data_IF_111653438228
#
_entry.id   IF_111653438228
#
_cell.length_a   1.000
_cell.length_b   1.000
_cell.length_c   1.000
_cell.angle_alpha   90.00
_cell.angle_beta   90.00
_cell.angle_gamma   90.00
#
_symmetry.space_group_name_H-M   'P 1'
#
loop_
_entity.id
_entity.type
_entity.pdbx_description
1 polymer ?
#
# COMPACT_ATOMS: atom_id res chain seq x y z
N UNK A 1 10.42 6.85 -24.47
CA UNK A 1 9.58 6.27 -23.18
C UNK A 1 10.55 5.01 -22.24
N UNK A 2 10.20 4.64 -21.33
CA UNK A 2 11.42 3.77 -20.34
C UNK A 2 10.61 1.85 -20.82
N UNK A 3 9.41 2.07 -22.18
CA UNK A 3 8.80 1.13 -22.75
C UNK A 3 8.00 0.33 -21.27
N UNK A 4 7.72 0.87 -20.45
CA UNK A 4 7.18 0.34 -18.83
C UNK A 4 5.71 0.82 -19.56
N UNK A 5 4.36 -0.72 -19.63
CA UNK A 5 3.17 -0.16 -19.96
C UNK A 5 2.36 -0.38 -18.49
N UNK A 6 1.92 0.72 -18.45
CA UNK A 6 0.80 1.24 -16.99
C UNK A 6 -0.80 0.39 -17.17
N UNK A 7 -0.70 -0.20 -16.18
CA UNK A 7 -2.23 -0.70 -15.79
C UNK A 7 -3.40 0.06 -16.09
N UNK A 8 -3.52 0.19 -14.90
CA UNK A 8 -5.25 1.43 -15.04
C UNK A 8 -4.33 2.56 -14.35
N UNK A 9 -6.02 3.64 -14.33
CA UNK A 9 -5.49 4.92 -13.64
C UNK A 9 -6.44 6.00 -14.03
N UNK A 10 -7.51 6.52 -13.03
CA UNK A 10 -8.20 7.70 -13.43
C UNK A 10 -7.18 9.01 -12.79
N UNK A 11 -6.64 9.35 -13.20
CA UNK A 11 -5.31 10.26 -12.65
C UNK A 11 -5.91 11.85 -12.84
N UNK A 12 -6.88 12.46 -13.54
CA UNK A 12 -7.39 13.51 -12.92
C UNK A 12 -8.25 13.51 -12.54
N UNK A 13 -9.73 12.99 -11.85
CA UNK A 13 -10.46 12.81 -11.03
C UNK A 13 -9.89 12.65 -9.83
N UNK A 14 -8.83 12.07 -9.54
CA UNK A 14 -7.80 12.15 -8.09
C UNK A 14 -7.76 13.16 -8.00
N UNK A 15 -6.97 13.66 -9.01
CA UNK A 15 -6.35 15.80 -8.93
C UNK A 15 -7.28 16.25 -8.73
N UNK A 16 -8.52 16.11 -8.97
CA UNK A 16 -9.46 17.44 -9.06
C UNK A 16 -10.41 17.14 -7.77
N UNK A 17 -10.62 15.71 -7.37
CA UNK A 17 -11.22 15.40 -5.75
C UNK A 17 -9.95 16.00 -5.28
N UNK A 18 -8.74 15.90 -5.46
CA UNK A 18 -8.12 16.68 -3.93
C UNK A 18 -7.47 17.74 -3.91
N UNK A 19 -7.79 18.66 -4.83
CA UNK A 19 -7.88 20.33 -4.97
C UNK A 19 -9.24 20.59 -4.69
N UNK A 20 -10.09 19.75 -5.21
CA UNK A 20 -11.59 20.07 -3.87
C UNK A 20 -11.79 19.79 -2.55
N UNK A 21 -11.04 19.05 -2.18
CA UNK A 21 -10.81 18.61 -0.75
C UNK A 21 -10.59 19.41 0.37
N UNK A 22 -9.27 20.49 -0.91
CA UNK A 22 -8.56 21.06 0.36
C UNK A 22 -8.91 22.69 0.36
N UNK A 23 -10.13 23.09 -0.60
CA UNK A 23 -10.35 24.23 -1.40
C UNK A 23 -9.18 24.74 -1.78
N UNK A 24 -8.03 24.59 -2.62
CA UNK A 24 -7.23 24.86 -2.77
C UNK A 24 -7.13 26.26 -3.47
N UNK A 25 -8.70 26.63 -4.42
CA UNK A 25 -8.36 28.15 -4.54
C UNK A 25 -8.87 29.09 -3.84
N UNK A 26 -8.93 28.80 -2.28
CA UNK A 26 -8.78 29.80 -1.31
C UNK A 26 -8.23 29.76 -0.57
N UNK A 27 -7.19 28.60 -0.29
CA UNK A 27 -5.97 28.54 -0.13
C UNK A 27 -4.83 29.20 -0.66
N UNK A 28 -4.72 29.30 -2.06
CA UNK A 28 -4.23 30.52 -3.23
C UNK A 28 -4.18 31.90 -2.57
N UNK A 29 -6.07 32.17 -2.20
CA UNK A 29 -6.03 33.54 -2.32
C UNK A 29 -5.71 33.94 -0.49
N UNK A 30 -5.78 33.02 0.38
CA UNK A 30 -5.16 33.10 2.01
C UNK A 30 -3.48 33.52 1.36
N UNK A 31 -2.99 32.49 0.68
CA UNK A 31 -1.57 32.66 0.39
C UNK A 31 -0.90 34.16 0.42
N UNK A 32 -1.79 34.48 -0.67
CA UNK A 32 -1.02 35.54 -1.59
C UNK A 32 -1.27 37.13 -0.77
N UNK A 33 -2.91 36.86 0.00
CA UNK A 33 -3.02 37.58 1.07
C UNK A 33 -1.99 38.01 2.54
N UNK A 34 -1.37 36.73 2.90
CA UNK A 34 -0.47 36.08 3.48
C UNK A 34 1.04 36.90 3.16
N UNK A 35 1.34 37.22 2.29
CA UNK A 35 2.60 37.83 1.30
C UNK A 35 2.50 39.04 1.92
N UNK A 36 1.40 40.02 1.24
CA UNK A 36 0.88 40.90 1.35
C UNK A 36 1.15 41.47 2.87
N UNK A 37 0.67 40.88 3.65
CA UNK A 37 0.64 41.02 5.30
C UNK A 37 1.98 41.09 5.83
N UNK A 38 2.70 39.94 5.33
CA UNK A 38 4.25 39.48 5.65
C UNK A 38 4.78 40.96 5.39
N UNK A 39 4.91 41.89 3.70
CA UNK A 39 5.56 42.52 3.52
C UNK A 39 5.26 43.99 4.19
N UNK A 40 4.05 44.07 5.39
CA UNK A 40 3.20 45.38 5.60
C UNK A 40 3.80 45.09 6.87
N UNK A 41 4.84 44.38 7.38
CA UNK A 41 4.91 44.13 8.71
C UNK A 41 4.02 43.18 9.93
N UNK A 42 3.30 43.14 9.30
CA UNK A 42 1.84 42.50 10.15
C UNK A 42 2.10 41.00 10.61
N UNK A 43 2.71 40.18 9.65
CA UNK A 43 2.97 38.81 10.05
C UNK A 43 3.81 38.05 9.69
N UNK A 44 4.65 37.23 10.27
CA UNK A 44 6.13 36.45 10.36
C UNK A 44 6.24 35.19 10.00
N UNK A 45 4.85 34.85 9.82
CA UNK A 45 4.60 33.53 9.11
C UNK A 45 4.19 33.63 7.59
N UNK A 46 4.69 32.90 6.65
CA UNK A 46 4.37 32.25 5.36
C UNK A 46 3.25 31.25 5.44
N UNK A 47 2.62 31.13 4.15
CA UNK A 47 1.95 29.92 4.02
C UNK A 47 2.79 29.18 2.63
N UNK A 48 2.67 27.88 2.23
CA UNK A 48 2.99 27.00 1.42
C UNK A 48 2.33 25.94 1.49
N UNK A 49 1.99 25.85 0.43
CA UNK A 49 1.46 24.83 -0.49
C UNK A 49 1.53 23.83 -1.60
N UNK A 50 2.22 22.28 -0.93
CA UNK A 50 2.80 21.73 -2.02
C UNK A 50 1.83 20.68 -2.00
N UNK A 51 2.20 20.51 -3.76
CA UNK A 51 1.52 19.41 -4.41
C UNK A 51 2.07 18.30 -4.99
N UNK A 52 1.71 17.30 -4.84
CA UNK A 52 2.20 15.86 -5.48
C UNK A 52 1.37 15.47 -6.27
N UNK A 53 1.93 15.08 -7.68
CA UNK A 53 0.66 13.69 -8.07
C UNK A 53 1.64 12.55 -8.55
N UNK A 54 1.96 11.43 -8.22
CA UNK A 54 2.38 10.08 -8.35
C UNK A 54 1.69 9.44 -8.94
N UNK A 55 2.55 8.33 -9.85
CA UNK A 55 2.63 6.93 -10.18
C UNK A 55 3.93 6.18 -9.50
N UNK A 56 3.95 5.16 -9.10
CA UNK A 56 4.67 4.58 -8.74
C UNK A 56 4.60 3.37 -9.24
N UNK A 57 5.78 2.11 -9.56
CA UNK A 57 6.02 1.14 -10.30
C UNK A 57 6.20 0.07 -9.31
N UNK A 58 5.57 -0.99 -8.83
CA UNK A 58 5.31 -1.36 -7.95
C UNK A 58 4.92 -3.62 -8.08
N UNK A 59 4.90 -3.94 -7.52
CA UNK A 59 4.50 -5.37 -7.74
C UNK A 59 6.06 -5.82 -8.20
N UNK A 60 7.01 -5.92 -7.88
CA UNK A 60 8.52 -6.54 -8.52
C UNK A 60 8.18 -8.02 -8.79
N UNK A 61 8.19 -8.45 -9.48
CA UNK A 61 7.51 -9.99 -9.98
C UNK A 61 7.57 -10.62 -11.14
N UNK A 62 7.09 -10.11 -12.54
CA UNK A 62 7.29 -10.83 -13.48
C UNK A 62 8.42 -10.99 -14.18
N UNK A 63 8.96 -12.30 -14.36
CA UNK A 63 10.12 -12.41 -14.41
C UNK A 63 10.61 -12.14 -15.88
N UNK A 64 9.63 -11.80 -16.89
CA UNK A 64 10.50 -11.06 -18.07
C UNK A 64 10.69 -9.85 -17.86
N UNK A 65 10.59 -9.05 -16.95
CA UNK A 65 11.18 -7.67 -16.50
C UNK A 65 11.73 -7.56 -15.46
N UNK A 66 11.80 -8.72 -14.01
CA UNK A 66 12.19 -8.35 -13.19
C UNK A 66 12.95 -9.97 -12.57
N UNK A 67 14.43 -9.46 -12.41
CA UNK A 67 15.49 -10.70 -11.80
C UNK A 67 16.12 -9.88 -11.05
N UNK A 68 16.45 -10.63 -9.63
CA UNK A 68 17.64 -10.83 -8.67
C UNK A 68 18.59 -11.38 -8.89
N UNK A 69 20.07 -11.50 -9.03
CA UNK A 69 21.01 -12.36 -9.47
C UNK A 69 20.31 -13.80 -10.41
N UNK A 70 19.39 -13.14 -11.15
CA UNK A 70 19.20 -14.79 -12.16
C UNK A 70 17.70 -15.42 -11.30
N UNK A 71 17.19 -14.95 -10.32
CA UNK A 71 16.19 -15.28 -10.03
C UNK A 71 15.08 -14.79 -10.16
N UNK A 72 13.99 -16.00 -11.07
CA UNK A 72 12.58 -15.28 -11.06
C UNK A 72 11.78 -14.77 -10.12
N UNK A 73 11.31 -13.26 -10.27
CA UNK A 73 10.55 -13.01 -9.21
C UNK A 73 9.29 -13.38 -8.80
N UNK A 74 8.61 -14.33 -9.09
CA UNK A 74 7.78 -14.59 -8.72
C UNK A 74 6.87 -15.32 -7.53
N UNK A 75 6.53 -15.58 -6.81
CA UNK A 75 5.83 -15.55 -5.60
C UNK A 75 4.75 -16.68 -5.34
N UNK A 76 4.72 -17.62 -4.37
CA UNK A 76 4.15 -18.78 -4.24
C UNK A 76 2.93 -19.04 -2.98
N UNK A 77 2.17 -19.37 -2.93
CA UNK A 77 1.05 -19.60 -1.70
C UNK A 77 0.96 -21.39 -1.75
N UNK A 78 1.32 -22.27 -0.93
CA UNK A 78 1.17 -23.34 -0.71
C UNK A 78 -0.78 -23.08 0.31
N UNK A 79 -1.22 -23.78 -0.04
CA UNK A 79 -2.87 -23.86 1.08
C UNK A 79 -3.11 -25.43 1.67
N UNK A 80 -3.52 -25.70 2.40
CA UNK A 80 -4.32 -26.98 3.28
C UNK A 80 -5.57 -26.32 3.71
N UNK A 81 -6.63 -27.03 4.13
CA UNK A 81 -7.70 -27.52 4.72
C UNK A 81 -7.60 -28.31 5.83
N UNK A 82 -7.74 -27.99 6.69
CA UNK A 82 -8.42 -29.57 7.41
C UNK A 82 -9.46 -29.97 7.53
N UNK A 83 -9.65 -31.85 7.95
CA UNK A 83 -11.14 -32.28 8.00
C UNK A 83 -11.78 -31.18 8.78
N UNK A 84 -11.21 -30.40 9.80
CA UNK A 84 -12.60 -29.37 11.18
C UNK A 84 -12.98 -28.21 10.72
N UNK A 85 -12.31 -27.95 8.84
CA UNK A 85 -12.57 -26.70 8.31
C UNK A 85 -11.76 -25.56 8.96
N UNK A 86 -10.56 -25.27 9.56
CA UNK A 86 -9.19 -24.74 9.72
C UNK A 86 -8.54 -24.61 8.46
N UNK A 87 -7.96 -23.78 7.94
CA UNK A 87 -6.76 -23.57 7.01
C UNK A 87 -5.57 -23.16 7.50
N UNK A 88 -4.55 -23.59 6.94
CA UNK A 88 -2.79 -23.30 6.62
C UNK A 88 -3.03 -22.79 5.63
N UNK A 89 -2.26 -21.69 5.01
CA UNK A 89 -0.87 -21.10 4.05
C UNK A 89 0.20 -20.73 4.36
N UNK A 90 1.21 -20.86 3.50
CA UNK A 90 1.88 -20.94 3.92
C UNK A 90 2.61 -19.76 2.82
N UNK A 91 3.45 -19.01 2.29
CA UNK A 91 4.06 -17.82 1.57
C UNK A 91 5.26 -17.55 1.70
N UNK A 92 6.07 -17.05 0.94
CA UNK A 92 7.44 -16.89 0.72
C UNK A 92 7.29 -15.77 0.87
N UNK A 93 6.56 -14.66 1.54
CA UNK A 93 6.72 -13.38 1.61
C UNK A 93 6.95 -13.06 3.12
N UNK A 94 7.58 -11.95 3.59
CA UNK A 94 7.51 -11.78 5.28
C UNK A 94 7.08 -11.01 5.45
N UNK A 95 6.31 -10.67 6.55
CA UNK A 95 5.37 -9.60 7.45
C UNK A 95 6.58 -8.87 8.43
N UNK A 96 6.15 -7.40 7.80
CA UNK A 96 7.32 -6.44 8.65
C UNK A 96 6.14 -5.71 9.64
N UNK A 97 5.41 -6.29 9.68
CA UNK A 97 4.27 -4.99 10.72
C UNK A 97 3.12 -4.45 9.78
N UNK A 98 3.14 -4.85 8.34
CA UNK A 98 2.01 -3.95 7.51
C UNK A 98 0.45 -5.12 7.40
N UNK A 99 0.70 -6.05 8.22
CA UNK A 99 -1.08 -6.61 8.31
C UNK A 99 -1.12 -8.10 7.53
N UNK A 100 -0.18 -8.91 6.64
CA UNK A 100 -0.49 -9.79 6.02
C UNK A 100 -0.74 -10.63 6.84
N UNK A 101 -0.87 -11.69 7.48
CA UNK A 101 -1.93 -12.33 8.10
C UNK A 101 -2.99 -12.04 7.88
N UNK A 102 -3.54 -10.70 7.84
CA UNK A 102 -4.72 -10.48 8.11
C UNK A 102 -4.99 -10.51 6.41
N UNK A 103 -4.82 -9.46 5.87
CA UNK A 103 -5.04 -9.19 4.44
C UNK A 103 -4.61 -10.50 3.99
N UNK A 104 -4.13 -11.34 3.70
CA UNK A 104 -3.57 -13.00 2.99
C UNK A 104 -5.06 -13.85 3.69
N UNK A 105 -5.43 -14.03 4.66
CA UNK A 105 -6.86 -14.86 5.61
C UNK A 105 -7.99 -13.77 4.76
N UNK A 106 -7.78 -12.78 4.49
CA UNK A 106 -9.15 -12.21 3.67
C UNK A 106 -9.40 -12.28 2.34
N UNK A 107 -8.47 -12.28 1.76
CA UNK A 107 -8.03 -12.70 0.39
C UNK A 107 -8.73 -14.39 0.36
N UNK A 108 -8.13 -15.07 0.88
CA UNK A 108 -8.44 -16.62 0.82
C UNK A 108 -10.14 -17.03 1.42
N UNK A 109 -10.39 -16.45 2.35
CA UNK A 109 -12.10 -16.18 2.82
C UNK A 109 -12.81 -16.37 1.81
N UNK A 110 -12.43 -14.66 0.98
CA UNK A 110 -13.17 -14.78 -0.09
C UNK A 110 -13.18 -15.96 -1.05
N UNK A 111 -11.83 -16.69 -1.32
CA UNK A 111 -11.74 -17.55 -2.84
C UNK A 111 -12.59 -19.16 -1.92
N UNK A 112 -12.66 -19.36 -0.91
CA UNK A 112 -13.28 -20.67 -0.24
C UNK A 112 -13.81 -20.64 0.59
N UNK A 113 -14.62 -20.01 0.82
CA UNK A 113 -15.47 -19.46 1.83
C UNK A 113 -15.19 -20.04 2.85
N UNK A 114 -13.87 -19.94 3.52
CA UNK A 114 -13.92 -20.08 5.20
C UNK A 114 -13.84 -18.65 5.99
N UNK A 115 -14.44 -18.34 7.35
CA UNK A 115 -14.15 -17.54 8.21
C UNK A 115 -13.12 -16.91 8.11
N UNK A 116 -12.19 -15.86 7.94
CA UNK A 116 -10.58 -15.49 7.91
C UNK A 116 -9.74 -15.92 9.41
N UNK A 117 -10.39 -15.74 10.64
CA UNK A 117 -9.90 -16.37 11.75
C UNK A 117 -10.12 -17.63 11.60
N UNK A 118 -10.31 -18.60 10.97
CA UNK A 118 -9.97 -20.12 10.81
C UNK A 118 -9.12 -20.37 9.94
N UNK A 119 -8.20 -19.23 9.19
CA UNK A 119 -7.60 -19.24 8.32
C UNK A 119 -5.94 -19.03 8.62
N UNK A 120 -5.16 -19.81 9.26
CA UNK A 120 -3.61 -19.44 9.23
C UNK A 120 -2.48 -19.03 8.70
N UNK A 121 -2.04 -18.33 8.43
CA UNK A 121 -1.06 -17.31 7.72
C UNK A 121 0.59 -17.42 8.06
N UNK A 122 1.17 -18.20 7.49
CA UNK A 122 2.87 -19.16 7.78
C UNK A 122 3.24 -17.85 6.73
N UNK A 123 4.22 -17.09 7.00
CA UNK A 123 5.48 -16.53 6.21
C UNK A 123 6.99 -16.80 7.20
N UNK A 124 8.25 -16.26 6.42
CA UNK A 124 9.10 -16.21 7.12
C UNK A 124 10.30 -17.16 7.50
N UNK A 125 9.44 -18.59 7.42
CA UNK A 125 9.97 -19.57 7.48
C UNK A 125 10.73 -20.28 5.89
N UNK A 126 11.51 -20.40 5.50
CA UNK A 126 12.19 -20.35 4.37
C UNK A 126 12.13 -22.26 3.91
N UNK A 127 12.52 -22.57 5.31
CA UNK A 127 12.42 -24.95 4.96
C UNK A 127 10.70 -24.90 5.15
N UNK A 128 9.81 -24.24 5.29
CA UNK A 128 7.81 -24.70 5.50
C UNK A 128 7.29 -23.67 3.70
N UNK A 129 7.99 -22.39 3.41
CA UNK A 129 7.64 -21.99 2.43
C UNK A 129 7.98 -22.58 0.80
N UNK A 130 7.10 -22.28 -0.06
CA UNK A 130 7.11 -23.57 -1.21
C UNK A 130 8.43 -22.32 -2.09
N UNK A 131 8.10 -20.84 -2.24
CA UNK A 131 8.77 -20.26 -3.07
C UNK A 131 8.75 -18.88 -2.59
N UNK A 132 9.66 -17.82 -2.18
CA UNK A 132 9.64 -16.47 -2.78
C UNK A 132 10.51 -15.41 -2.37
N UNK A 133 10.60 -14.39 -2.58
CA UNK A 133 11.92 -13.63 -2.39
C UNK A 133 11.66 -12.80 -1.08
N UNK A 134 10.22 -12.79 -0.77
CA UNK A 134 10.37 -11.65 0.41
C UNK A 134 9.35 -10.35 -0.14
N UNK A 135 9.51 -9.45 0.91
CA UNK A 135 8.59 -8.39 0.99
C UNK A 135 9.58 -7.02 1.18
N UNK A 136 9.05 -6.48 -0.43
CA UNK A 136 10.40 -4.99 -0.90
C UNK A 136 9.50 -4.53 -2.23
N UNK A 137 9.47 -3.24 -2.54
CA UNK A 137 8.94 -3.08 -3.41
C UNK A 137 7.25 -2.87 -3.60
N UNK A 138 6.62 -2.98 -2.61
CA UNK A 138 5.66 -2.79 -2.33
C UNK A 138 4.65 -4.28 -3.18
N UNK A 139 5.26 -5.22 -2.97
CA UNK A 139 5.06 -6.50 -4.27
C UNK A 139 4.06 -7.63 -3.43
N UNK A 140 4.13 -7.58 -2.24
CA UNK A 140 3.45 -8.75 -1.37
C UNK A 140 2.11 -8.99 -1.81
N UNK A 141 1.47 -7.80 -2.14
CA UNK A 141 0.14 -8.06 -2.92
C UNK A 141 -0.20 -8.35 -3.94
N UNK A 142 0.23 -8.00 -5.26
CA UNK A 142 0.86 -7.55 -6.10
C UNK A 142 1.39 -9.14 -6.82
N UNK A 143 2.32 -9.97 -5.94
CA UNK A 143 2.67 -10.87 -6.54
C UNK A 143 1.65 -11.92 -5.58
N UNK A 144 2.32 -12.14 -3.97
CA UNK A 144 2.05 -13.53 -3.26
C UNK A 144 0.47 -13.43 -2.86
N UNK A 145 -0.02 -12.28 -3.01
CA UNK A 145 -1.52 -12.53 -2.90
C UNK A 145 -2.22 -12.71 -3.97
N UNK A 146 -2.04 -12.31 -5.33
CA UNK A 146 -2.10 -13.18 -6.29
C UNK A 146 -1.90 -14.56 -6.57
N UNK A 147 -0.89 -15.02 -6.29
CA UNK A 147 -0.63 -16.58 -5.65
C UNK A 147 -1.65 -17.27 -4.53
N UNK A 148 -1.87 -16.60 -3.75
CA UNK A 148 -3.32 -16.66 -2.82
C UNK A 148 -4.15 -16.75 -3.05
N UNK A 149 -4.95 -15.48 -4.15
CA UNK A 149 -6.31 -15.72 -4.96
C UNK A 149 -6.13 -17.04 -5.79
N UNK A 150 -4.59 -17.87 -6.32
CA UNK A 150 -5.25 -18.30 -7.59
C UNK A 150 -4.87 -20.08 -6.52
N UNK A 151 -4.49 -20.01 -5.54
CA UNK A 151 -3.92 -20.94 -4.58
C UNK A 151 -5.21 -21.75 -3.96
N UNK A 152 -6.38 -20.35 -3.92
CA UNK A 152 -7.92 -20.59 -3.23
C UNK A 152 -8.80 -20.78 -3.98
N UNK A 153 -8.55 -20.56 -5.47
CA UNK A 153 -9.31 -20.75 -6.79
C UNK A 153 -8.97 -22.18 -6.99
N UNK A 154 -8.13 -22.89 -6.85
CA UNK A 154 -7.29 -24.19 -7.54
C UNK A 154 -8.40 -25.03 -6.13
N UNK A 155 -8.18 -24.53 -4.61
CA UNK A 155 -9.32 -25.26 -3.47
C UNK A 155 -10.98 -25.06 -4.50
N UNK A 156 -11.35 -24.09 -4.52
CA UNK A 156 -12.75 -23.96 -4.89
C UNK A 156 -12.84 -24.96 -6.39
N UNK A 157 -12.15 -25.07 -6.57
CA UNK A 157 -12.45 -25.92 -8.07
C UNK A 157 -12.75 -27.28 -7.49
N UNK A 158 -11.42 -27.47 -6.73
CA UNK A 158 -11.68 -29.16 -6.11
C UNK A 158 -12.74 -29.70 -5.12
N UNK A 159 -13.07 -28.33 -4.35
CA UNK A 159 -13.99 -28.12 -3.63
C UNK A 159 -15.51 -28.24 -4.40
N UNK A 160 -15.90 -27.41 -5.35
CA UNK A 160 -17.01 -28.02 -6.37
C UNK A 160 -17.22 -28.97 -6.97
N UNK A 161 -16.38 -30.24 -6.99
CA UNK A 161 -16.47 -31.54 -7.75
C UNK A 161 -16.54 -32.11 -6.23
N UNK A 162 -16.55 -31.93 -5.52
CA UNK A 162 -16.61 -32.81 -3.93
C UNK A 162 -18.02 -32.42 -3.87
N UNK A 163 -18.58 -30.98 -3.79
CA UNK A 163 -20.01 -30.99 -3.40
C UNK A 163 -20.89 -31.53 -4.49
N UNK A 164 -20.43 -31.42 -5.92
CA UNK A 164 -21.29 -31.79 -6.82
C UNK A 164 -21.71 -33.57 -6.47
N UNK A 165 -20.94 -34.03 -6.07
CA UNK A 165 -21.13 -35.23 -5.69
C UNK A 165 -21.60 -36.06 -4.94
N UNK A 166 -21.61 -35.33 -3.53
CA UNK A 166 -22.24 -34.99 -2.12
C UNK A 166 -23.71 -34.45 -2.73
N UNK A 167 -23.85 -33.73 -3.47
CA UNK A 167 -25.43 -32.80 -3.72
C UNK A 167 -25.92 -34.30 -4.67
N UNK A 168 -24.98 -35.34 -5.13
CA UNK A 168 -25.29 -35.86 -6.21
C UNK A 168 -26.05 -35.27 -7.86
N UNK A 169 -24.95 -34.20 -7.99
CA UNK A 169 -25.67 -33.37 -9.32
C UNK A 169 -24.31 -33.20 -9.89
N UNK A 170 -24.23 -32.99 -11.33
CA UNK A 170 -23.17 -32.65 -12.13
C UNK A 170 -22.37 -31.82 -11.90
N UNK A 171 -21.03 -31.36 -12.19
CA UNK A 171 -20.01 -30.75 -11.10
C UNK A 171 -20.57 -29.01 -11.80
N UNK A 172 -21.08 -28.76 -13.21
CA UNK A 172 -21.41 -27.69 -13.88
C UNK A 172 -22.66 -27.04 -13.05
N UNK A 173 -23.60 -27.97 -12.43
CA UNK A 173 -24.79 -27.82 -11.44
C UNK A 173 -24.28 -27.13 -10.62
N UNK A 174 -23.29 -27.09 -9.88
CA UNK A 174 -22.96 -26.24 -8.65
C UNK A 174 -21.83 -25.30 -8.91
N UNK A 175 -22.43 -23.73 -7.72
CA UNK A 175 -22.05 -22.71 -7.96
C UNK A 175 -21.40 -22.38 -7.10
N UNK A 176 -20.17 -21.33 -6.59
CA UNK A 176 -20.05 -20.97 -5.37
C UNK A 176 -20.96 -19.87 -4.82
N UNK A 177 -21.23 -19.83 -3.76
CA UNK A 177 -22.20 -18.89 -2.81
C UNK A 177 -21.43 -18.12 -1.74
N UNK A 178 -20.56 -17.12 -1.69
CA UNK A 178 -19.82 -16.02 -0.79
C UNK A 178 -19.11 -17.72 0.22
N UNK A 179 -20.20 -18.56 0.98
CA UNK A 179 -19.54 -18.97 1.89
C UNK A 179 -19.83 -20.44 1.60
N UNK A 180 -20.50 -20.86 0.32
CA UNK A 180 -21.01 -22.33 0.20
C UNK A 180 -20.87 -22.34 -1.17
N UNK A 181 -21.04 -24.00 -1.27
CA UNK A 181 -21.50 -24.33 -2.65
C UNK A 181 -22.67 -24.91 -2.86
N UNK A 182 -23.12 -24.25 -4.02
CA UNK A 182 -24.79 -24.26 -3.76
C UNK A 182 -25.03 -25.16 -5.27
N UNK A 183 -26.18 -25.60 -5.32
CA UNK A 183 -26.99 -26.58 -6.69
C UNK A 183 -27.67 -25.18 -7.40
N UNK A 184 -27.43 -24.88 -8.63
CA UNK A 184 -27.83 -23.73 -9.65
C UNK A 184 -29.18 -24.29 -9.83
N UNK A 185 -30.29 -23.00 -9.41
CA UNK A 185 -31.61 -23.23 -8.71
C UNK A 185 -32.56 -24.11 -8.05
N UNK A 186 -31.70 -24.11 -7.00
CA UNK A 186 -31.98 -24.58 -5.84
C UNK A 186 -30.90 -25.02 -4.41
N UNK A 187 -31.00 -23.11 -4.31
CA UNK A 187 -30.15 -23.02 -3.42
C UNK A 187 -30.33 -23.07 -2.04
N UNK A 188 -31.35 -23.97 -1.17
CA UNK A 188 -31.66 -24.70 -0.52
C UNK A 188 -30.61 -26.26 -0.17
N UNK A 189 -30.17 -26.44 -1.71
CA UNK A 189 -29.27 -27.53 -1.64
C UNK A 189 -27.69 -27.32 -1.81
N UNK A 190 -27.34 -27.29 -0.53
CA UNK A 190 -25.96 -26.62 -0.72
C UNK A 190 -25.14 -27.16 0.04
N UNK A 191 -23.39 -27.20 0.18
CA UNK A 191 -22.53 -27.83 1.15
C UNK A 191 -21.64 -26.16 1.41
N UNK A 192 -21.01 -26.32 2.85
CA UNK A 192 -20.03 -26.03 3.18
C UNK A 192 -18.98 -26.25 3.01
N UNK A 193 -18.06 -25.21 3.01
CA UNK A 193 -16.66 -25.65 2.63
C UNK A 193 -16.03 -26.75 3.88
N UNK A 194 -16.40 -26.49 5.11
CA UNK A 194 -16.05 -27.24 6.42
C UNK A 194 -16.57 -28.84 6.23
N UNK A 195 -17.66 -29.13 5.52
CA UNK A 195 -18.71 -30.45 5.25
C UNK A 195 -17.63 -31.20 4.11
N UNK A 196 -17.31 -30.56 2.97
CA UNK A 196 -16.38 -30.54 1.90
C UNK A 196 -15.25 -31.34 2.23
N UNK A 197 -14.92 -30.41 3.19
CA UNK A 197 -13.06 -30.53 3.97
C UNK A 197 -13.41 -32.03 4.55
N UNK A 198 -14.41 -32.12 5.25
CA UNK A 198 -14.82 -33.40 5.90
C UNK A 198 -14.83 -34.57 5.12
N UNK A 199 -15.24 -34.47 3.86
CA UNK A 199 -15.41 -35.23 2.91
C UNK A 199 -14.60 -35.79 2.19
N UNK A 200 -13.67 -34.85 1.88
CA UNK A 200 -12.39 -34.89 1.20
C UNK A 200 -11.69 -36.09 2.21
N UNK A 201 -11.53 -36.12 3.21
CA UNK A 201 -10.49 -36.91 4.20
C UNK A 201 -10.80 -37.95 4.44
N UNK A 202 -12.49 -38.24 4.52
CA UNK A 202 -13.04 -39.45 5.43
C UNK A 202 -13.94 -40.31 4.21
N UNK A 203 -14.19 -39.54 2.93
CA UNK A 203 -14.95 -40.49 1.79
C UNK A 203 -14.00 -41.31 0.51
N UNK A 204 -13.94 -41.88 -0.05
CA UNK A 204 -13.46 -42.79 -1.34
C UNK A 204 -14.03 -41.63 -2.29
N UNK A 205 -14.25 -40.79 -2.80
CA UNK A 205 -14.97 -39.92 -4.42
C UNK A 205 -14.04 -40.90 -5.41
N UNK A 206 -14.98 -41.02 -6.16
CA UNK A 206 -14.56 -41.48 -7.63
C UNK A 206 -13.61 -40.74 -8.25
N UNK A 207 -12.36 -40.59 -8.71
CA UNK A 207 -11.81 -39.43 -9.83
C UNK A 207 -11.04 -38.64 -9.04
N UNK A 208 -11.39 -38.31 -7.26
CA UNK A 208 -11.08 -37.28 -6.66
C UNK A 208 -9.96 -38.00 -6.10
N UNK A 209 -8.44 -37.06 -6.00
CA UNK A 209 -7.51 -37.55 -5.14
C UNK A 209 -7.82 -37.02 -3.57
N UNK A 210 -8.14 -37.93 -2.34
CA UNK A 210 -8.17 -37.62 -1.03
C UNK A 210 -7.35 -36.56 -0.56
N UNK A 211 -7.67 -35.96 0.18
CA UNK A 211 -7.21 -34.28 0.60
C UNK A 211 -8.01 -32.44 -0.19
N UNK A 212 -7.45 -31.82 0.80
CA UNK A 212 -7.64 -30.50 0.03
C UNK A 212 -6.61 -29.88 0.41
N UNK A 213 -5.89 -29.96 -0.38
CA UNK A 213 -4.42 -28.78 -0.57
C UNK A 213 -4.26 -28.46 -2.12
N UNK A 214 -3.68 -27.16 -2.17
CA UNK A 214 -3.00 -26.61 -3.51
C UNK A 214 -2.04 -25.87 -3.23
N UNK A 215 -1.10 -26.33 -4.21
CA UNK A 215 0.33 -24.65 -4.88
C UNK A 215 -0.05 -24.22 -5.47
N UNK A 216 0.00 -22.58 -5.86
CA UNK A 216 0.14 -22.03 -6.84
C UNK A 216 1.67 -21.34 -6.85
N UNK A 217 2.59 -21.05 -8.05
CA UNK A 217 3.00 -19.84 -8.42
C UNK A 217 2.77 -19.32 -9.39
N UNK A 218 2.61 -17.70 -8.75
CA UNK A 218 2.47 -16.43 -9.65
C UNK A 218 3.34 -15.79 -10.08
N UNK A 219 3.29 -15.78 -11.50
CA UNK A 219 4.10 -15.45 -12.14
C UNK A 219 3.46 -14.11 -13.05
N UNK A 220 3.39 -12.51 -12.36
CA UNK A 220 2.66 -11.22 -13.11
C UNK A 220 2.75 -11.47 -14.23
N UNK A 221 1.77 -10.89 -14.92
CA UNK A 221 2.08 -10.80 -16.69
C UNK A 221 2.41 -9.47 -16.70
N UNK A 222 2.53 -8.41 -15.43
CA UNK A 222 2.74 -7.20 -15.86
C UNK A 222 2.86 -6.74 -14.40
N UNK A 223 3.95 -5.94 -14.10
CA UNK A 223 3.93 -4.40 -12.60
C UNK A 223 2.37 -4.06 -12.62
N UNK A 224 2.40 -3.76 -11.38
CA UNK A 224 1.20 -2.75 -10.79
C UNK A 224 1.38 -1.25 -10.67
N UNK A 225 0.60 -0.09 -10.99
CA UNK A 225 1.08 1.22 -10.82
C UNK A 225 -0.08 1.97 -10.14
N UNK A 226 0.19 1.71 -8.47
CA UNK A 226 -0.66 2.60 -8.13
C UNK A 226 -0.40 4.00 -8.03
N UNK A 227 -1.02 5.17 -7.64
CA UNK A 227 -0.82 6.33 -7.97
C UNK A 227 -1.60 7.22 -6.63
N UNK A 228 -1.20 8.75 -6.83
CA UNK A 228 -2.07 9.31 -5.95
C UNK A 228 -1.65 11.11 -6.04
N UNK A 229 -2.59 11.55 -5.36
CA UNK A 229 -2.61 13.07 -5.45
C UNK A 229 -2.43 13.37 -3.61
N UNK A 230 -1.34 14.19 -3.48
CA UNK A 230 -0.91 14.60 -1.74
C UNK A 230 -1.08 16.14 -2.04
N UNK A 231 -1.14 16.50 -1.39
CA UNK A 231 -1.63 18.15 -0.69
C UNK A 231 -1.26 18.61 0.80
N UNK A 232 -0.23 19.10 0.98
CA UNK A 232 0.64 19.49 2.02
C UNK A 232 0.37 21.50 2.26
N UNK A 233 -0.53 21.46 3.51
CA UNK A 233 -0.30 22.94 3.67
C UNK A 233 -0.34 23.46 4.69
N UNK A 234 1.43 24.37 4.93
CA UNK A 234 2.62 24.57 5.88
C UNK A 234 2.21 25.79 6.50
N UNK A 235 2.73 26.29 7.44
CA UNK A 235 2.83 27.26 7.93
C UNK A 235 4.50 28.04 8.66
N UNK A 236 5.22 28.53 8.06
CA UNK A 236 6.07 28.76 8.12
C UNK A 236 7.09 29.69 9.04
N UNK A 237 7.08 30.01 10.37
CA UNK A 237 7.79 31.32 10.64
C UNK A 237 8.97 31.52 10.43
N UNK A 238 9.06 32.41 10.06
CA UNK A 238 10.31 32.89 9.23
C UNK A 238 11.66 33.27 10.49
N UNK A 239 11.08 33.84 11.39
CA UNK A 239 12.09 34.30 12.41
C UNK A 239 12.73 33.07 13.14
N UNK A 240 12.29 32.07 13.45
CA UNK A 240 12.53 31.00 14.00
C UNK A 240 12.88 29.84 13.11
N UNK A 241 12.44 29.88 11.95
CA UNK A 241 12.66 28.70 10.86
C UNK A 241 11.17 27.54 11.48
N UNK A 242 10.43 27.45 12.40
CA UNK A 242 9.71 26.47 13.36
C UNK A 242 8.58 25.82 12.12
N UNK A 243 7.82 25.14 11.70
CA UNK A 243 7.31 25.30 10.66
C UNK A 243 6.16 24.29 11.61
N UNK A 244 4.73 24.27 10.95
CA UNK A 244 3.40 23.86 11.50
C UNK A 244 2.61 23.63 9.92
N UNK A 245 2.53 21.82 10.23
CA UNK A 245 1.23 21.25 9.10
C UNK A 245 -0.03 21.44 9.22
N UNK A 246 -0.34 22.29 8.85
CA UNK A 246 -1.86 22.96 8.84
C UNK A 246 -3.18 21.85 8.61
N UNK A 247 -2.46 21.73 7.18
CA UNK A 247 -3.59 19.83 6.67
C UNK A 247 -2.47 19.24 5.75
N UNK A 248 -2.52 18.10 5.52
CA UNK A 248 -2.05 17.16 4.92
C UNK A 248 -3.59 15.88 4.49
N UNK A 249 -3.76 16.01 3.04
CA UNK A 249 -4.81 15.33 2.19
C UNK A 249 -3.90 14.81 1.16
N UNK A 250 -4.24 13.42 1.61
CA UNK A 250 -3.73 12.56 0.72
C UNK A 250 -4.85 11.05 0.17
N UNK A 251 -5.04 11.22 -0.88
CA UNK A 251 -5.67 10.03 -1.70
C UNK A 251 -4.22 9.34 -2.87
N UNK A 252 -4.94 8.02 -2.73
CA UNK A 252 -4.29 6.78 -3.08
C UNK A 252 -5.23 6.35 -3.78
N UNK A 253 -4.69 5.34 -4.86
CA UNK A 253 -5.57 4.72 -5.39
C UNK A 253 -4.50 3.05 -5.76
N UNK A 254 -5.27 2.15 -5.08
CA UNK A 254 -4.28 0.81 -4.87
C UNK A 254 -4.69 -0.32 -5.42
N UNK A 255 -6.35 -0.06 -6.20
CA UNK A 255 -6.93 -0.69 -7.00
C UNK A 255 -7.94 -1.52 -5.95
N UNK A 256 -7.82 -2.58 -5.70
CA UNK A 256 -8.93 -3.23 -4.97
C UNK A 256 -8.75 -2.83 -3.56
N UNK A 257 -9.38 -2.60 -2.94
CA UNK A 257 -9.25 -2.68 -0.91
C UNK A 257 -9.05 -3.70 -0.08
N UNK A 258 -8.11 -4.52 -0.25
CA UNK A 258 -8.34 -5.58 0.10
C UNK A 258 -9.77 -5.64 2.10
N UNK A 259 -8.64 -4.22 2.75
CA UNK A 259 -8.73 -4.02 4.15
C UNK A 259 -8.43 -3.06 4.12
N UNK A 260 -9.57 -1.56 3.92
CA UNK A 260 -8.92 -0.38 4.14
C UNK A 260 -8.61 0.39 5.25
N UNK A 261 -9.15 -0.70 6.44
CA UNK A 261 -7.93 -0.08 7.77
C UNK A 261 -6.59 -0.17 8.02
N UNK A 262 -6.20 -0.87 7.11
CA UNK A 262 -4.62 -1.53 6.98
C UNK A 262 -4.07 -0.66 5.71
N UNK A 263 -4.93 -0.42 4.71
CA UNK A 263 -3.91 0.58 3.79
C UNK A 263 -3.96 1.97 4.55
N UNK A 264 -4.96 2.40 4.93
CA UNK A 264 -5.04 4.14 6.17
C UNK A 264 -3.82 3.80 7.10
N UNK A 265 -3.69 2.55 7.79
CA UNK A 265 -2.15 2.68 8.43
C UNK A 265 -1.10 2.41 7.56
N UNK A 266 -0.74 1.87 6.36
CA UNK A 266 0.18 1.99 5.41
C UNK A 266 0.17 3.41 5.24
N UNK A 267 -0.50 4.09 4.67
CA UNK A 267 -0.51 5.68 4.18
C UNK A 267 -0.17 6.51 5.28
N UNK A 268 -0.74 6.43 6.60
CA UNK A 268 -0.37 7.37 7.54
C UNK A 268 1.19 7.12 8.40
N UNK A 269 1.70 5.68 8.26
CA UNK A 269 2.55 5.32 8.78
C UNK A 269 4.22 6.10 7.25
N UNK A 270 3.50 5.75 6.24
CA UNK A 270 4.60 6.24 5.39
C UNK A 270 4.77 7.93 5.49
N UNK A 271 3.65 8.25 5.22
CA UNK A 271 3.64 10.11 4.98
C UNK A 271 4.39 10.12 6.20
N UNK A 272 4.61 9.54 7.68
CA UNK A 272 4.77 10.30 8.85
C UNK A 272 6.56 9.76 8.82
N UNK A 273 7.11 8.68 7.82
CA UNK A 273 8.34 8.52 7.25
C UNK A 273 8.33 9.58 6.55
N UNK A 274 7.60 10.34 5.27
CA UNK A 274 8.01 10.91 4.28
C UNK A 274 8.28 12.39 5.22
N UNK A 275 7.56 12.50 6.08
CA UNK A 275 7.68 13.79 7.27
C UNK A 275 8.78 14.21 7.53
N UNK A 276 9.53 12.62 7.94
CA UNK A 276 11.02 12.64 8.80
C UNK A 276 12.07 13.16 7.74
N UNK A 277 12.05 12.23 6.28
CA UNK A 277 12.96 12.30 5.53
C UNK A 277 13.07 13.71 4.84
N UNK A 278 11.81 14.46 4.56
CA UNK A 278 11.65 15.50 4.26
C UNK A 278 12.52 17.09 5.22
N UNK A 279 12.08 16.80 6.12
CA UNK A 279 11.98 17.73 6.98
C UNK A 279 13.17 17.93 8.44
N UNK A 280 13.67 16.40 8.51
CA UNK A 280 14.87 16.33 9.69
C UNK A 280 16.17 15.09 9.67
N UNK A 281 15.29 14.00 8.75
CA UNK A 281 16.07 12.54 8.89
C UNK A 281 17.93 13.10 8.06
N UNK A 282 18.63 13.14 8.51
CA UNK A 282 19.89 13.11 8.00
C UNK A 282 20.73 12.03 7.81
N UNK A 283 21.76 11.58 7.60
CA UNK A 283 23.37 10.40 7.64
C UNK A 283 24.35 11.66 7.67
N UNK A 284 24.40 11.98 8.71
CA UNK A 284 26.10 12.72 8.48
C UNK A 284 27.39 11.66 8.99
N UNK A 285 27.98 12.04 8.06
CA UNK A 285 29.15 11.66 8.24
C UNK A 285 30.40 12.52 9.02
N UNK A 286 31.50 12.25 9.58
CA UNK A 286 33.09 13.07 9.64
C UNK A 286 33.69 12.97 8.62
N UNK A 287 35.06 13.67 8.49
CA UNK A 287 36.12 13.83 7.95
C UNK A 287 36.47 12.46 7.51
N UNK A 288 36.41 11.36 8.09
CA UNK A 288 37.04 9.91 8.66
C UNK A 288 35.84 8.77 7.91
N UNK A 289 34.39 9.03 7.72
CA UNK A 289 33.68 8.40 6.79
C UNK A 289 32.84 7.69 8.09
N UNK A 290 32.97 8.22 9.38
CA UNK A 290 32.36 7.78 10.17
C UNK A 290 30.93 8.26 10.65
N UNK A 291 29.90 7.46 11.02
CA UNK A 291 28.02 7.93 10.97
C UNK A 291 28.23 8.94 12.26
N UNK A 292 28.24 9.91 12.17
CA UNK A 292 27.62 11.25 12.95
C UNK A 292 26.52 10.89 13.67
N UNK A 293 25.40 10.54 12.98
CA UNK A 293 24.14 10.41 13.38
C UNK A 293 23.69 9.03 13.78
N UNK A 294 24.40 8.18 14.52
CA UNK A 294 24.17 6.62 14.72
C UNK A 294 23.34 6.47 15.97
N UNK A 295 22.90 7.49 16.49
CA UNK A 295 21.49 7.18 17.42
C UNK A 295 20.24 8.08 17.98
N UNK A 296 19.45 7.43 17.83
CA UNK A 296 17.86 7.85 18.57
C UNK A 296 18.22 9.54 19.05
N UNK A 297 19.37 9.95 19.81
CA UNK A 297 19.74 11.16 20.11
C UNK A 297 20.02 12.31 19.07
N UNK A 298 20.44 11.27 17.81
CA UNK A 298 21.15 12.34 16.70
C UNK A 298 20.15 12.04 15.27
N UNK A 299 19.32 10.87 15.00
CA UNK A 299 18.71 10.91 14.03
C UNK A 299 17.86 11.05 14.41
N UNK A 300 16.61 12.22 13.56
CA UNK A 300 15.54 12.63 13.29
C UNK A 300 14.07 11.26 13.29
N UNK A 301 13.30 10.88 14.25
CA UNK A 301 12.88 9.93 14.47
C UNK A 301 11.61 10.82 14.96
N UNK A 302 10.39 11.01 13.84
CA UNK A 302 9.32 12.19 14.35
C UNK A 302 8.74 10.85 16.09
N UNK A 303 7.85 11.83 16.91
CA UNK A 303 7.03 11.41 17.68
C UNK A 303 5.73 11.72 17.45
N UNK A 304 5.04 11.35 18.22
CA UNK A 304 3.27 11.95 17.59
C UNK A 304 3.05 13.56 18.01
N UNK A 305 3.83 13.69 18.51
CA UNK A 305 4.16 15.55 18.61
C UNK A 305 4.03 16.40 17.50
N UNK A 306 5.08 15.69 16.64
CA UNK A 306 5.43 16.31 15.22
C UNK A 306 4.75 15.47 14.07
N UNK A 307 4.10 14.44 14.15
CA UNK A 307 3.22 13.79 12.77
C UNK A 307 1.97 14.50 13.04
N UNK A 308 1.30 15.11 12.23
CA UNK A 308 0.04 15.88 12.18
C UNK A 308 -0.97 15.22 12.24
N UNK A 309 -2.38 15.11 11.90
CA UNK A 309 -3.31 14.76 11.38
C UNK A 309 -3.39 14.92 10.16
N UNK A 310 -3.56 13.45 9.47
CA UNK A 310 -3.98 13.12 7.67
C UNK A 310 -5.50 12.71 7.57
N UNK A 311 -5.21 13.52 6.48
CA UNK A 311 -6.86 13.50 5.94
C UNK A 311 -6.39 12.36 4.83
N UNK A 312 -7.04 10.99 4.65
CA UNK A 312 -6.82 10.06 3.51
C UNK A 312 -8.51 10.00 3.08
N UNK A 313 -7.91 9.46 1.82
CA UNK A 313 -9.25 9.37 0.80
C UNK A 313 -8.55 8.27 -0.64
N UNK A 314 -9.65 8.14 -1.30
CA UNK A 314 -9.21 7.31 -2.50
C UNK A 314 -10.17 7.34 -3.51
N UNK A 315 -9.34 6.98 -5.13
CA UNK A 315 -10.34 6.21 -6.03
C UNK A 315 -10.00 4.59 -6.10
N UNK A 316 -10.74 4.15 -6.85
CA UNK A 316 -10.36 2.88 -6.93
C UNK A 316 -10.77 2.21 -8.57
N UNK A 317 -9.27 2.20 -9.01
CA UNK A 317 -8.89 1.51 -10.62
C UNK A 317 -8.56 0.07 -10.27
N UNK A 318 -9.10 -1.34 -10.42
CA UNK A 318 -8.59 -1.86 -10.56
C UNK A 318 -7.64 -2.69 -11.70
N UNK A 319 -6.41 -3.11 -10.88
CA UNK A 319 -5.57 -3.78 -12.11
C UNK A 319 -5.85 -4.95 -12.82
N UNK A 320 -6.19 -4.74 -14.23
CA UNK A 320 -6.47 -6.21 -15.22
C UNK A 320 -5.52 -7.27 -15.41
N UNK A 321 -4.13 -6.65 -14.67
CA UNK A 321 -3.04 -7.75 -14.56
C UNK A 321 -3.05 -8.74 -13.18
N UNK A 322 -4.08 -8.17 -12.18
CA UNK A 322 -3.96 -8.88 -11.16
C UNK A 322 -5.27 -9.77 -11.10
N UNK A 323 -5.42 -10.53 -10.40
CA UNK A 323 -6.91 -11.80 -10.44
C UNK A 323 -7.51 -11.33 -9.20
N UNK A 324 -7.23 -10.49 -8.68
CA UNK A 324 -8.43 -9.60 -7.97
C UNK A 324 -8.10 -8.02 -7.87
N UNK A 325 -7.97 -7.59 -8.91
CA UNK A 325 -7.15 -6.01 -9.25
C UNK A 325 -6.55 -5.44 -8.24
N UNK A 326 -6.03 -5.56 -7.01
CA UNK A 326 -5.24 -4.84 -6.41
C UNK A 326 -4.15 -4.83 -6.92
N UNK A 327 -3.28 -3.75 -6.29
CA UNK A 327 -2.03 -3.11 -6.45
C UNK A 327 -1.44 -2.84 -5.02
N UNK A 328 -0.36 -3.10 -4.80
CA UNK A 328 0.71 -2.51 -4.16
C UNK A 328 0.41 -0.69 -3.32
N UNK A 329 0.94 -0.95 -2.07
CA UNK A 329 0.49 0.92 -1.44
C UNK A 329 1.17 1.06 -0.33
N UNK A 330 2.53 -0.12 0.16
CA UNK A 330 3.47 0.10 0.83
C UNK A 330 4.20 1.66 0.88
N UNK A 331 4.89 1.53 -0.21
CA UNK A 331 5.74 2.68 -0.44
C UNK A 331 5.24 3.72 -1.27
N UNK A 332 3.99 3.92 -1.09
CA UNK A 332 2.87 4.98 -2.24
C UNK A 332 3.49 6.30 -1.29
N UNK A 333 3.36 6.45 0.12
CA UNK A 333 3.19 7.77 0.51
C UNK A 333 4.45 8.52 0.83
N UNK A 334 5.21 7.25 0.59
CA UNK A 334 6.82 7.74 0.44
C UNK A 334 7.07 8.52 -0.66
N UNK A 335 6.73 8.33 -1.97
CA UNK A 335 6.83 8.47 -3.22
C UNK A 335 5.94 9.79 -3.58
N UNK A 336 4.65 9.88 -2.71
CA UNK A 336 4.18 11.40 -2.88
C UNK A 336 4.08 12.47 -1.82
N UNK A 337 4.01 12.00 -0.38
CA UNK A 337 4.86 12.30 0.69
C UNK A 337 6.56 13.27 0.74
N UNK A 338 7.25 12.86 0.50
CA UNK A 338 8.33 13.68 0.36
C UNK A 338 8.71 14.92 -0.43
N UNK A 339 7.88 15.01 -1.65
CA UNK A 339 7.96 15.79 -2.50
C UNK A 339 6.61 16.98 -1.81
N UNK A 340 5.67 16.42 -1.21
CA UNK A 340 4.65 17.22 -0.95
C UNK A 340 5.16 17.80 0.29
N UNK A 341 5.51 17.61 1.03
CA UNK A 341 6.12 18.84 2.29
C UNK A 341 7.43 19.35 1.66
N UNK A 342 8.60 19.03 0.94
CA UNK A 342 9.40 19.76 0.74
C UNK A 342 8.69 21.07 -0.46
N UNK A 343 7.93 20.73 -1.72
CA UNK A 343 6.57 21.61 -2.40
C UNK A 343 6.21 22.88 -1.47
N UNK A 344 5.85 22.37 -0.27
CA UNK A 344 5.05 23.40 0.20
C UNK A 344 6.21 24.13 1.01
N UNK A 345 7.47 23.77 1.47
CA UNK A 345 8.43 24.86 1.94
C UNK A 345 8.97 25.81 0.69
N UNK A 346 9.37 24.98 -0.84
CA UNK A 346 9.76 26.13 -1.69
C UNK A 346 8.20 26.74 -2.06
N UNK A 347 7.29 26.43 -2.10
CA UNK A 347 6.01 27.51 -2.44
C UNK A 347 5.77 28.78 -1.45
N UNK A 348 5.92 28.43 -0.14
CA UNK A 348 6.43 29.39 0.96
C UNK A 348 7.19 30.56 0.87
N UNK A 349 8.49 30.19 0.22
CA UNK A 349 9.44 31.30 -0.18
C UNK A 349 9.12 31.96 -1.72
N UNK A 350 8.50 31.13 -2.51
CA UNK A 350 8.07 31.35 -3.84
C UNK A 350 8.56 33.06 -4.23
N UNK A 351 7.10 33.41 -3.56
CA UNK A 351 6.99 34.93 -3.50
C UNK A 351 8.25 36.45 -3.17
N UNK A 352 9.53 35.54 -2.60
CA UNK A 352 10.40 36.00 -2.25
C UNK A 352 11.52 35.57 -3.06
N UNK A 353 11.49 34.91 -4.28
CA UNK A 353 12.34 34.61 -5.34
C UNK A 353 13.01 33.61 -4.72
N UNK A 354 12.63 32.64 -4.05
CA UNK A 354 13.47 31.28 -3.83
C UNK A 354 13.52 30.55 -5.03
N UNK A 355 14.38 29.73 -5.17
CA UNK A 355 14.43 28.73 -6.73
C UNK A 355 14.98 27.72 -5.86
N UNK A 356 15.45 26.95 -5.03
CA UNK A 356 15.87 25.75 -4.79
C UNK A 356 16.40 25.65 -3.23
N UNK A 357 15.76 25.12 -1.88
CA UNK A 357 16.76 24.22 -0.85
C UNK A 357 16.64 23.32 -0.88
N UNK A 358 17.38 22.52 -0.52
CA UNK A 358 17.65 21.09 -0.21
C UNK A 358 17.48 20.69 1.31
N UNK A 359 17.23 19.72 1.18
CA UNK A 359 16.59 18.67 1.95
C UNK A 359 17.65 18.04 3.30
N UNK A 360 17.37 17.78 4.29
CA UNK A 360 16.09 17.95 5.13
C UNK A 360 15.67 19.55 5.58
N UNK A 361 14.61 19.98 5.29
CA UNK A 361 14.17 21.65 5.76
C UNK A 361 13.99 21.12 7.38
N UNK A 362 14.71 20.90 7.92
CA UNK A 362 14.73 21.51 9.53
C UNK A 362 15.17 22.95 9.64
N UNK A 363 14.70 23.46 11.06
CA UNK A 363 14.34 24.58 11.33
C UNK A 363 15.89 25.28 10.78
N UNK A 364 16.96 24.86 11.30
CA UNK A 364 17.55 25.73 11.15
C UNK A 364 18.02 26.19 9.71
N UNK A 365 17.81 25.24 8.69
CA UNK A 365 18.07 25.08 7.10
C UNK A 365 16.58 26.12 6.95
N UNK A 366 15.62 26.34 6.91
CA UNK A 366 14.48 27.11 6.68
C UNK A 366 14.84 28.86 7.37
N UNK A 367 15.47 28.62 8.35
CA UNK A 367 15.91 30.20 9.06
C UNK A 367 17.28 30.63 7.98
N UNK A 368 17.57 29.98 7.82
CA UNK A 368 19.17 30.18 6.79
C UNK A 368 18.37 30.81 5.40
N UNK A 369 17.27 30.27 4.98
CA UNK A 369 16.55 30.49 3.53
C UNK A 369 16.05 31.61 3.70
N UNK A 370 15.69 31.68 4.66
CA UNK A 370 15.05 33.53 4.96
C UNK A 370 15.90 34.49 5.37
N UNK A 371 17.04 33.99 5.88
CA UNK A 371 17.83 34.90 6.00
C UNK A 371 18.59 35.18 4.61
N UNK A 372 19.45 34.35 3.41
CA UNK A 372 19.83 34.44 2.57
C UNK A 372 18.75 34.87 1.77
N UNK A 373 17.37 35.23 1.68
CA UNK A 373 16.46 35.81 0.82
C UNK A 373 16.18 37.37 1.49
N UNK A 374 16.63 37.93 2.73
CA UNK A 374 16.60 38.77 3.22
C UNK A 374 14.91 39.15 4.21
N UNK A 375 14.38 37.94 4.55
CA UNK A 375 13.31 38.45 5.27
C UNK A 375 13.22 38.88 6.52
N UNK A 376 15.06 38.84 7.47
CA UNK A 376 14.66 39.24 8.33
C UNK A 376 14.61 40.15 8.89
N UNK A 377 13.79 41.11 9.54
CA UNK A 377 14.21 42.61 10.05
C UNK A 377 14.96 42.97 10.68
#
# INVERSE_FOLDING_TARGET
ALGWEYDSGDYHTAWDKALEAVGYDDLRKEQAQRVEDFKAGKTRKLLGIGLTHFTEIVGAGPVKNCDILGLGMFDSCEIRIHPTGSAIARLGTISQGQGHATTFAQILASEIGLPADSITIEEGDTDTAPYGLGTYGSRSTPVAGAATAMAGRKIRAKAQMIAAYMLEVHDDDVEFDVDRFVVKGAPERFKTMKEIAFAAYNQAIPGIEPGLEAVSYYDPPNMTYPFGAYICVMEIDVDTGEHEIRQFYALDDCGTRINPMIIEGQVHGGLTEALAIAMGQEIAYDNMGNVKTGTLMDFFLPTAWETPNYTTDHTTTPSPHHPIGAKGVGESPNVGGVPAFSNAVHDAFRAFGLRQVHMPHDHWRIWKTANDLGLHG
#
